data_IF_864132583964
#
_entry.id   IF_864132583964
#
_cell.length_a   1.000
_cell.length_b   1.000
_cell.length_c   1.000
_cell.angle_alpha   90.00
_cell.angle_beta   90.00
_cell.angle_gamma   90.00
#
_symmetry.space_group_name_H-M   'P 1'
#
loop_
_entity.id
_entity.type
_entity.pdbx_description
1 polymer ?
#
# COMPACT_ATOMS: atom_id res chain seq x y z
N UNK A 1 10.07 -2.61 -18.58
CA UNK A 1 8.63 -2.22 -20.00
C UNK A 1 7.90 -1.41 -18.98
N UNK A 2 6.99 -1.61 -18.18
CA UNK A 2 6.26 -1.08 -17.19
C UNK A 2 6.16 0.47 -17.04
N UNK A 3 7.88 1.12 -17.03
CA UNK A 3 7.81 2.32 -16.76
C UNK A 3 7.75 3.30 -18.09
N UNK A 4 8.14 2.95 -19.51
CA UNK A 4 8.01 3.64 -20.45
C UNK A 4 6.28 3.97 -20.90
N UNK A 5 5.53 3.26 -20.02
CA UNK A 5 3.94 3.23 -20.25
C UNK A 5 3.00 3.85 -19.23
N UNK A 6 3.79 4.47 -17.88
CA UNK A 6 3.26 5.14 -17.10
C UNK A 6 4.12 6.65 -16.48
N UNK A 7 3.36 7.11 -17.04
CA UNK A 7 3.58 9.15 -17.29
C UNK A 7 4.24 9.33 -15.66
N UNK A 8 3.49 9.21 -14.58
CA UNK A 8 3.46 8.88 -12.96
C UNK A 8 3.01 7.49 -12.59
N UNK A 9 4.30 7.33 -11.79
CA UNK A 9 4.17 6.17 -10.70
C UNK A 9 4.43 6.72 -8.89
N UNK A 10 3.22 6.57 -8.52
CA UNK A 10 2.96 7.11 -7.19
C UNK A 10 2.68 5.66 -6.03
N UNK A 11 4.28 6.28 -5.21
CA UNK A 11 3.85 4.91 -4.02
C UNK A 11 3.58 5.49 -2.40
N UNK A 12 2.25 5.26 -2.49
CA UNK A 12 1.59 5.04 -1.13
C UNK A 12 2.55 4.65 0.46
N UNK A 13 3.80 4.77 0.58
CA UNK A 13 4.79 4.52 1.74
C UNK A 13 3.63 4.46 3.17
N UNK A 14 2.95 3.04 3.43
CA UNK A 14 2.52 2.54 4.59
C UNK A 14 3.82 1.61 5.42
N UNK A 15 3.61 1.90 6.80
CA UNK A 15 4.12 1.08 7.72
C UNK A 15 3.29 0.00 7.78
N UNK A 16 4.17 -1.40 7.55
CA UNK A 16 3.59 -2.68 7.39
C UNK A 16 2.54 -3.00 8.60
N UNK A 17 2.69 -2.98 9.75
CA UNK A 17 2.26 -2.93 10.84
C UNK A 17 0.69 -2.11 10.74
N UNK A 18 0.93 -0.87 10.69
CA UNK A 18 -0.36 -0.26 10.27
C UNK A 18 -0.97 -0.71 9.05
N UNK A 19 -0.59 -0.91 7.85
CA UNK A 19 -1.05 -1.16 6.52
C UNK A 19 -2.06 -2.75 7.21
N UNK A 20 -0.94 -3.77 7.67
CA UNK A 20 -1.91 -4.68 8.41
C UNK A 20 -3.36 -4.54 9.55
N UNK A 21 -2.68 -3.76 10.35
CA UNK A 21 -3.65 -3.34 11.55
C UNK A 21 -5.07 -3.08 10.62
N UNK A 22 -4.75 -2.27 9.54
CA UNK A 22 -5.95 -1.28 9.09
C UNK A 22 -6.91 -2.59 8.08
N UNK A 23 -6.42 -3.62 7.46
CA UNK A 23 -6.70 -4.69 6.43
C UNK A 23 -7.21 -5.11 7.72
N UNK A 24 -6.96 -5.80 9.00
CA UNK A 24 -8.06 -6.37 10.12
C UNK A 24 -9.04 -6.00 9.96
N UNK A 25 -8.69 -5.17 10.31
CA UNK A 25 -10.02 -4.07 11.04
C UNK A 25 -10.72 -3.65 9.71
N UNK A 26 -10.89 -3.55 8.59
CA UNK A 26 -11.97 -3.91 7.83
C UNK A 26 -12.52 -4.60 7.08
N UNK A 27 -11.36 -5.94 7.25
CA UNK A 27 -12.11 -7.37 6.92
C UNK A 27 -13.05 -8.17 7.96
N UNK A 28 -12.55 -7.54 9.20
CA UNK A 28 -13.67 -7.90 10.43
C UNK A 28 -14.90 -7.76 9.81
N UNK A 29 -15.28 -6.71 9.18
CA UNK A 29 -16.69 -5.97 9.56
C UNK A 29 -17.80 -6.69 8.84
N UNK A 30 -17.17 -8.03 7.78
CA UNK A 30 -17.75 -8.77 6.55
C UNK A 30 -17.55 -10.12 7.22
N UNK A 31 -16.32 -10.52 7.85
CA UNK A 31 -16.10 -12.32 7.88
C UNK A 31 -15.85 -12.71 9.50
N UNK A 32 -15.67 -14.15 9.39
CA UNK A 32 -16.17 -14.63 10.39
C UNK A 32 -14.46 -14.47 11.35
N UNK A 33 -13.99 -14.96 12.64
CA UNK A 33 -13.26 -14.81 13.57
C UNK A 33 -12.06 -15.83 12.52
N UNK A 34 -12.65 -17.05 12.71
CA UNK A 34 -11.83 -18.07 11.67
C UNK A 34 -11.30 -17.83 10.25
N UNK A 35 -12.14 -16.88 9.41
CA UNK A 35 -11.73 -16.39 8.48
C UNK A 35 -10.36 -15.43 8.39
N UNK A 36 -10.68 -14.80 9.48
CA UNK A 36 -9.72 -13.70 10.03
C UNK A 36 -7.91 -14.31 9.91
N UNK A 37 -8.28 -15.66 10.88
CA UNK A 37 -6.90 -16.42 11.36
C UNK A 37 -6.54 -16.92 10.26
N UNK A 38 -7.18 -17.46 9.45
CA UNK A 38 -6.68 -18.32 7.88
C UNK A 38 -5.78 -17.06 7.00
N UNK A 39 -6.77 -15.68 7.08
CA UNK A 39 -5.80 -14.36 6.41
C UNK A 39 -4.72 -14.18 6.61
N UNK A 40 -4.58 -14.28 8.19
CA UNK A 40 -3.30 -13.89 8.93
C UNK A 40 -2.28 -14.94 8.65
N UNK A 41 -2.79 -16.50 8.45
CA UNK A 41 -1.92 -16.84 7.92
C UNK A 41 -1.18 -17.39 6.73
N UNK A 42 -2.05 -17.26 6.03
CA UNK A 42 -1.80 -16.79 4.43
C UNK A 42 -1.15 -15.81 4.56
N UNK A 43 -0.99 -14.43 4.96
CA UNK A 43 -0.51 -13.33 5.07
C UNK A 43 1.37 -13.82 5.72
N UNK A 44 1.11 -14.40 6.74
CA UNK A 44 2.46 -14.83 7.21
C UNK A 44 3.70 -15.90 6.32
N UNK A 45 2.65 -16.39 5.17
CA UNK A 45 3.45 -17.63 4.79
C UNK A 45 3.76 -17.32 3.55
N UNK A 46 2.89 -16.62 3.28
CA UNK A 46 3.51 -15.63 1.35
C UNK A 46 2.95 -14.40 1.32
N UNK A 47 2.06 -13.43 2.03
CA UNK A 47 1.61 -12.32 1.45
C UNK A 47 2.82 -11.23 2.10
N UNK A 48 3.26 -11.45 3.15
CA UNK A 48 4.57 -10.84 3.71
C UNK A 48 5.74 -10.48 3.01
N UNK A 49 5.63 -11.47 2.12
CA UNK A 49 6.63 -11.85 1.61
C UNK A 49 6.90 -10.62 0.01
N UNK A 50 5.56 -11.09 -0.48
CA UNK A 50 5.34 -9.69 -1.60
C UNK A 50 5.40 -8.56 -1.11
N UNK A 51 4.62 -8.22 -0.25
CA UNK A 51 4.88 -6.95 0.45
C UNK A 51 6.49 -6.22 0.56
N UNK A 52 7.50 -6.94 0.89
CA UNK A 52 8.70 -6.56 1.18
C UNK A 52 9.48 -6.55 -0.62
N UNK A 53 9.39 -7.76 -1.28
CA UNK A 53 9.74 -7.71 -2.70
C UNK A 53 9.03 -5.99 -3.30
N UNK A 54 7.84 -6.16 -3.03
CA UNK A 54 7.47 -4.75 -3.84
C UNK A 54 7.99 -3.73 -3.16
N UNK A 55 8.29 -3.57 -1.75
CA UNK A 55 9.42 -1.96 -1.48
C UNK A 55 11.12 -2.41 -2.00
N UNK A 56 11.10 -3.42 -2.21
CA UNK A 56 12.40 -3.51 -2.74
C UNK A 56 12.72 -3.34 -3.92
N UNK A 57 11.59 -3.60 -4.74
CA UNK A 57 11.51 -4.00 -5.97
C UNK A 57 10.67 -2.40 -7.33
N UNK A 58 9.69 -2.51 -6.55
CA UNK A 58 8.78 -1.62 -7.15
C UNK A 58 8.63 0.21 -6.40
N UNK A 59 8.70 0.01 -5.45
CA UNK A 59 8.95 1.12 -4.85
C UNK A 59 9.87 2.56 -5.23
N UNK A 60 11.05 2.20 -5.22
CA UNK A 60 12.48 2.65 -6.33
C UNK A 60 12.23 3.15 -7.28
N UNK A 61 11.21 2.87 -8.00
CA UNK A 61 10.65 2.71 -9.76
C UNK A 61 9.56 4.31 -9.70
N UNK A 62 8.97 4.28 -8.56
CA UNK A 62 8.08 5.87 -8.40
C UNK A 62 8.69 7.08 -8.15
N UNK A 63 8.13 7.91 -8.95
CA UNK A 63 8.35 9.00 -9.28
C UNK A 63 8.15 10.23 -8.05
N UNK A 64 7.22 9.38 -7.42
CA UNK A 64 6.26 9.78 -6.15
C UNK A 64 6.57 8.97 -5.25
N UNK A 65 6.64 9.45 -3.49
CA UNK A 65 6.61 8.91 -2.52
C UNK A 65 5.19 9.84 -1.27
N UNK A 66 4.60 8.99 -1.42
CA UNK A 66 3.61 9.86 -0.39
C UNK A 66 3.68 9.13 1.22
N UNK A 67 3.01 10.15 2.27
CA UNK A 67 3.32 9.04 3.24
C UNK A 67 2.11 8.81 3.46
N UNK A 68 1.49 7.05 4.02
CA UNK A 68 0.92 6.61 3.91
C UNK A 68 -0.47 6.28 5.37
N UNK A 69 0.76 7.41 6.30
CA UNK A 69 0.16 7.62 7.58
C UNK A 69 -0.69 8.51 8.10
N UNK A 70 -0.87 9.40 6.40
CA UNK A 70 -1.32 10.70 6.40
C UNK A 70 -3.01 10.55 6.54
N UNK A 71 -3.62 11.27 6.76
CA UNK A 71 -5.40 11.84 6.32
C UNK A 71 -5.58 11.71 4.49
N UNK A 72 -6.80 10.63 4.35
CA UNK A 72 -6.88 10.44 2.97
C UNK A 72 -7.09 11.54 1.90
N UNK A 73 -7.75 12.58 2.61
CA UNK A 73 -7.77 13.99 1.77
C UNK A 73 -6.05 14.67 1.74
N UNK A 74 -5.17 14.41 2.57
CA UNK A 74 -4.26 15.19 2.51
C UNK A 74 -3.50 14.45 1.91
N UNK A 75 -3.32 12.71 1.34
CA UNK A 75 -2.60 11.72 0.40
C UNK A 75 -3.36 12.80 -0.71
N UNK A 76 -4.39 12.59 -1.16
CA UNK A 76 -4.87 13.21 -2.34
C UNK A 76 -4.74 14.55 -2.69
N UNK A 77 -4.63 15.52 -1.89
CA UNK A 77 -3.98 16.90 -2.19
C UNK A 77 -2.75 16.61 -2.51
N UNK A 78 -1.55 15.49 -1.66
CA UNK A 78 0.11 15.86 -2.12
C UNK A 78 -0.03 15.19 -3.60
N UNK A 79 -0.89 14.40 -4.14
CA UNK A 79 -0.97 13.77 -5.45
C UNK A 79 -1.59 15.01 -6.54
N UNK A 80 -2.79 15.11 -6.07
CA UNK A 80 -2.89 16.17 -6.94
C UNK A 80 -2.35 17.58 -7.36
N UNK A 81 -1.00 17.86 -6.37
CA UNK A 81 -0.07 19.02 -6.37
C UNK A 81 1.23 18.57 -7.15
N UNK A 82 1.60 17.00 -7.08
CA UNK A 82 2.32 16.65 -7.69
C UNK A 82 2.61 16.48 -9.47
N UNK A 83 0.65 16.30 -9.72
CA UNK A 83 -0.13 15.91 -11.22
C UNK A 83 0.38 17.40 -11.82
N UNK A 84 -0.09 18.49 -10.59
CA UNK A 84 -0.25 20.06 -11.26
C UNK A 84 1.16 20.73 -11.79
N UNK A 85 2.31 20.30 -11.34
CA UNK A 85 3.74 21.23 -11.35
C UNK A 85 4.53 20.67 -11.86
N UNK A 86 3.97 19.19 -13.04
CA UNK A 86 4.84 18.59 -14.06
C UNK A 86 4.21 19.16 -15.42
#
# INVERSE_FOLDING_TARGET
MIKSSIDLAVNIDTPLDIAMARRVVRDYNNRSKESILNEMENYLSRGRRGYLEMIQSIKPCSDFIVDGTLPPSIIVDKIYHNIINE
#
